data_IF_243244306038
#
_entry.id   IF_243244306038
#
_cell.length_a   1.000
_cell.length_b   1.000
_cell.length_c   1.000
_cell.angle_alpha   90.00
_cell.angle_beta   90.00
_cell.angle_gamma   90.00
#
_symmetry.space_group_name_H-M   'P 1'
#
loop_
_entity.id
_entity.type
_entity.pdbx_description
1 polymer ?
#
# COMPACT_ATOMS: atom_id res chain seq x y z
N UNK A 1 28.76 -10.52 -24.18
CA UNK A 1 29.18 -10.66 -22.26
C UNK A 1 29.20 -10.31 -22.01
N UNK A 2 27.29 -10.07 -21.47
CA UNK A 2 26.65 -9.12 -20.76
C UNK A 2 26.97 -9.81 -19.02
N UNK A 3 27.86 -9.46 -17.96
CA UNK A 3 27.90 -9.48 -16.65
C UNK A 3 26.88 -10.03 -15.49
N UNK A 4 27.34 -11.20 -14.96
CA UNK A 4 26.43 -11.85 -13.87
C UNK A 4 25.32 -10.64 -12.89
N UNK A 5 26.30 -9.88 -12.48
CA UNK A 5 26.10 -8.88 -11.48
C UNK A 5 24.78 -8.39 -11.15
N UNK A 6 23.87 -7.74 -12.19
CA UNK A 6 22.96 -7.15 -11.86
C UNK A 6 21.68 -8.43 -12.24
N UNK A 7 21.84 -9.66 -11.49
CA UNK A 7 21.00 -10.92 -11.33
C UNK A 7 20.87 -10.78 -9.92
N UNK A 8 21.95 -10.15 -9.39
CA UNK A 8 22.21 -10.72 -7.64
C UNK A 8 21.15 -9.46 -7.01
N UNK A 9 20.86 -8.46 -7.60
CA UNK A 9 20.29 -7.76 -6.80
C UNK A 9 18.65 -8.23 -6.42
N UNK A 10 18.33 -8.27 -7.56
CA UNK A 10 16.69 -8.88 -7.48
C UNK A 10 16.36 -10.01 -7.20
N UNK A 11 17.27 -10.77 -6.46
CA UNK A 11 16.59 -12.25 -6.16
C UNK A 11 16.46 -11.94 -4.61
N UNK A 12 16.99 -10.96 -3.53
CA UNK A 12 16.90 -10.72 -2.27
C UNK A 12 15.67 -10.23 -2.26
N UNK A 13 14.60 -9.55 -2.76
CA UNK A 13 13.76 -9.01 -2.80
C UNK A 13 12.67 -10.42 -3.08
N UNK A 14 12.54 -10.70 -3.69
CA UNK A 14 11.58 -11.69 -4.26
C UNK A 14 11.05 -13.00 -3.14
N UNK A 15 12.63 -13.38 -2.74
CA UNK A 15 12.06 -14.07 -1.84
C UNK A 15 11.15 -14.15 -0.43
N UNK A 16 11.29 -12.97 0.18
CA UNK A 16 10.34 -12.33 1.23
C UNK A 16 9.12 -11.99 0.82
N UNK A 17 8.36 -12.14 -0.80
CA UNK A 17 7.13 -11.58 -0.93
C UNK A 17 6.12 -12.82 -0.85
N UNK A 18 6.57 -14.44 -0.79
CA UNK A 18 5.78 -15.27 -1.54
C UNK A 18 4.89 -15.49 -0.14
N UNK A 19 4.97 -15.07 0.99
CA UNK A 19 4.18 -16.18 2.30
C UNK A 19 2.96 -15.63 2.56
N UNK A 20 1.92 -14.65 2.78
CA UNK A 20 1.42 -13.82 2.64
C UNK A 20 0.40 -13.66 1.51
N UNK A 21 -1.24 -13.99 1.25
CA UNK A 21 -1.65 -13.66 0.08
C UNK A 21 -3.46 -13.14 0.91
N UNK A 22 -3.93 -12.16 0.42
CA UNK A 22 -4.80 -11.66 0.56
C UNK A 22 -5.88 -11.74 2.49
N UNK A 23 -6.34 -12.92 2.55
CA UNK A 23 -6.11 -13.82 3.64
C UNK A 23 -5.54 -13.53 4.80
N UNK A 24 -4.39 -12.97 4.57
CA UNK A 24 -3.15 -12.30 4.72
C UNK A 24 -2.58 -11.23 3.98
N UNK A 25 -1.62 -10.91 3.27
CA UNK A 25 -1.72 -9.61 1.86
C UNK A 25 -0.50 -9.93 1.10
N UNK A 26 -1.67 -10.10 -0.46
CA UNK A 26 -0.11 -9.88 -1.57
C UNK A 26 -0.79 -8.61 -2.20
N UNK A 27 -1.28 -7.63 -2.06
CA UNK A 27 -0.98 -6.24 -2.78
C UNK A 27 0.47 -5.68 -2.52
N UNK A 28 0.88 -5.60 -1.11
CA UNK A 28 1.97 -4.86 -1.25
C UNK A 28 3.02 -5.75 -2.11
N UNK A 29 3.37 -6.70 -2.50
CA UNK A 29 4.02 -7.12 -2.94
C UNK A 29 3.78 -6.49 -4.74
N UNK A 30 2.76 -6.68 -5.15
CA UNK A 30 2.70 -5.57 -6.78
C UNK A 30 3.13 -3.84 -6.50
N UNK A 31 2.83 -3.34 -5.80
CA UNK A 31 3.14 -2.06 -5.83
C UNK A 31 4.60 -1.66 -5.95
N UNK A 32 5.51 -3.15 -5.20
CA UNK A 32 6.98 -2.62 -5.38
C UNK A 32 7.58 -2.67 -6.56
N UNK A 33 6.84 -4.20 -7.42
CA UNK A 33 7.29 -4.41 -9.02
C UNK A 33 6.65 -2.84 -9.94
N UNK A 34 5.91 -2.52 -9.33
CA UNK A 34 5.44 -1.35 -10.17
C UNK A 34 6.44 -0.27 -10.34
N UNK A 35 7.17 0.26 -9.47
CA UNK A 35 7.89 0.94 -8.97
C UNK A 35 9.18 0.76 -9.94
N UNK A 36 10.24 -0.53 -10.06
CA UNK A 36 11.16 -1.09 -10.47
C UNK A 36 11.26 -0.82 -11.85
N UNK A 37 9.62 -0.56 -13.06
CA UNK A 37 9.92 -0.30 -14.16
C UNK A 37 9.91 0.88 -14.86
N UNK A 38 10.17 1.88 -13.86
CA UNK A 38 9.93 3.07 -14.08
C UNK A 38 11.44 4.37 -13.94
N UNK A 39 12.62 3.66 -14.00
CA UNK A 39 13.61 4.15 -13.75
C UNK A 39 14.05 4.94 -14.48
N UNK A 40 13.58 5.15 -15.85
CA UNK A 40 14.49 5.97 -16.69
C UNK A 40 13.70 7.20 -17.19
N UNK A 41 14.12 8.51 -16.96
CA UNK A 41 13.52 9.73 -17.50
C UNK A 41 13.80 10.93 -16.43
N UNK A 42 14.49 11.72 -16.60
CA UNK A 42 14.29 13.59 -15.76
C UNK A 42 14.40 12.67 -14.27
N UNK A 43 15.69 14.15 -14.09
CA UNK A 43 16.50 13.39 -12.77
C UNK A 43 15.85 13.96 -11.61
N UNK A 44 15.02 15.50 -11.64
CA UNK A 44 14.48 15.78 -10.60
C UNK A 44 13.24 14.56 -9.75
N UNK A 45 12.15 15.12 -11.26
CA UNK A 45 10.89 14.26 -10.79
C UNK A 45 11.06 12.95 -10.38
N UNK A 46 11.34 11.96 -11.37
CA UNK A 46 11.71 10.78 -11.46
C UNK A 46 12.78 10.30 -9.88
N UNK A 47 13.35 11.33 -9.37
CA UNK A 47 13.96 11.01 -7.92
C UNK A 47 13.56 11.17 -6.81
N UNK A 48 12.61 12.49 -6.83
CA UNK A 48 11.23 12.35 -6.20
C UNK A 48 10.38 11.50 -5.71
N UNK A 49 9.70 11.01 -6.79
CA UNK A 49 8.77 9.86 -7.21
C UNK A 49 9.46 8.70 -6.30
N UNK A 50 10.45 8.34 -7.18
CA UNK A 50 11.43 7.19 -6.36
C UNK A 50 11.72 7.21 -4.96
N UNK A 51 11.84 8.28 -4.15
CA UNK A 51 12.04 8.73 -2.61
C UNK A 51 10.66 8.44 -2.18
N UNK A 52 9.83 9.10 -2.66
CA UNK A 52 8.30 8.93 -1.87
C UNK A 52 7.82 7.48 -2.11
N UNK A 53 7.85 6.96 -3.07
CA UNK A 53 7.53 5.63 -3.07
C UNK A 53 8.30 4.79 -2.52
N UNK A 54 9.47 4.57 -2.00
CA UNK A 54 10.38 4.15 -1.02
C UNK A 54 9.87 4.40 0.90
N UNK A 55 9.13 5.89 0.36
CA UNK A 55 8.90 6.14 1.78
C UNK A 55 7.51 5.20 2.20
N UNK A 56 6.41 5.70 0.75
CA UNK A 56 5.70 4.63 1.01
C UNK A 56 5.70 3.23 1.37
N UNK A 57 6.18 2.57 0.58
CA UNK A 57 6.43 1.00 0.95
C UNK A 57 6.95 1.05 1.96
N UNK A 58 7.92 1.88 2.74
CA UNK A 58 8.67 1.80 4.39
C UNK A 58 7.31 2.06 5.51
N UNK A 59 5.92 2.75 5.01
CA UNK A 59 4.80 3.03 5.85
C UNK A 59 4.12 1.96 5.42
N UNK A 60 3.48 1.43 4.33
CA UNK A 60 2.37 0.00 4.20
C UNK A 60 3.19 -1.20 5.01
N UNK A 61 4.83 -1.18 4.65
CA UNK A 61 5.61 -2.71 5.28
C UNK A 61 5.32 -2.65 7.15
N UNK A 62 5.04 -1.08 7.90
CA UNK A 62 4.70 -0.92 9.33
C UNK A 62 3.27 -1.14 9.73
N UNK A 63 2.33 -0.41 8.46
CA UNK A 63 0.83 -0.53 8.72
C UNK A 63 0.49 -2.02 8.71
N UNK A 64 0.59 -2.92 7.54
CA UNK A 64 0.59 -4.61 7.75
C UNK A 64 1.00 -5.04 9.16
N UNK A 65 2.15 -5.00 9.16
CA UNK A 65 3.00 -5.09 10.70
C UNK A 65 1.86 -5.16 11.99
N UNK A 66 1.31 -3.75 12.00
CA UNK A 66 0.27 -3.53 13.12
C UNK A 66 -0.68 -3.99 12.88
N UNK A 67 -1.55 -4.08 11.58
CA UNK A 67 -2.93 -4.85 11.31
C UNK A 67 -2.27 -6.05 11.92
N UNK A 68 -1.79 -7.26 11.42
CA UNK A 68 -1.04 -8.74 11.82
C UNK A 68 -1.00 -8.68 12.96
N UNK A 69 -0.55 -7.88 13.32
CA UNK A 69 -0.66 -7.59 15.63
C UNK A 69 -1.65 -7.41 15.87
N UNK A 70 -2.96 -6.71 15.11
CA UNK A 70 -4.17 -6.15 15.85
C UNK A 70 -4.51 -7.59 15.92
N UNK A 71 -5.04 -8.43 14.68
CA UNK A 71 -5.61 -9.32 14.38
C UNK A 71 -5.25 -10.64 15.52
N UNK A 72 -4.13 -10.41 16.05
CA UNK A 72 -3.91 -11.53 16.59
C UNK A 72 -4.22 -11.15 17.93
N UNK A 73 -4.40 -9.90 18.97
CA UNK A 73 -4.74 -9.64 19.82
C UNK A 73 -6.23 -9.99 20.41
N UNK A 74 -6.02 -10.39 21.44
CA UNK A 74 -7.45 -11.22 21.80
C UNK A 74 -8.13 -9.95 22.94
N UNK A 75 -7.63 -9.05 23.32
CA UNK A 75 -7.92 -8.01 23.97
C UNK A 75 -8.52 -6.97 23.15
N UNK A 76 -9.70 -6.66 22.60
CA UNK A 76 -10.00 -5.64 21.51
C UNK A 76 -10.28 -4.36 22.20
N UNK A 77 -9.74 -3.63 22.99
CA UNK A 77 -9.15 -2.51 23.14
C UNK A 77 -8.02 -2.24 22.66
N UNK A 78 -7.28 -3.55 23.23
CA UNK A 78 -5.82 -3.18 22.56
C UNK A 78 -5.81 -3.12 21.43
N UNK A 79 -6.43 -4.53 20.18
CA UNK A 79 -6.65 -4.02 18.98
C UNK A 79 -6.98 -3.00 18.27
N UNK A 80 -7.93 -2.29 18.81
CA UNK A 80 -8.74 -1.11 18.35
C UNK A 80 -7.33 -0.08 18.29
N UNK A 81 -6.94 -0.17 19.66
CA UNK A 81 -5.66 1.05 19.46
C UNK A 81 -4.36 0.60 18.82
N UNK A 82 -4.56 -0.69 17.96
CA UNK A 82 -3.02 -0.59 17.03
C UNK A 82 -4.00 -0.23 15.99
N UNK A 83 -4.86 -0.47 15.84
CA UNK A 83 -5.76 0.27 14.36
C UNK A 83 -5.69 1.60 14.27
N UNK A 84 -6.20 2.47 15.12
CA UNK A 84 -6.12 3.79 15.63
C UNK A 84 -4.42 4.16 15.15
N UNK A 85 -3.74 3.28 15.67
CA UNK A 85 -1.92 3.59 15.44
C UNK A 85 -2.10 3.45 14.01
N UNK A 86 -2.13 2.47 13.08
CA UNK A 86 -1.77 2.30 12.21
C UNK A 86 -2.82 3.06 11.44
N UNK A 87 -3.75 3.18 11.37
CA UNK A 87 -4.46 4.81 10.53
C UNK A 87 -4.08 5.85 10.62
N UNK A 88 -3.10 6.55 11.84
CA UNK A 88 -2.01 7.44 11.82
C UNK A 88 -1.20 7.51 11.41
N UNK A 89 -0.44 6.29 10.61
CA UNK A 89 0.43 5.83 10.66
C UNK A 89 0.59 5.95 8.92
N UNK A 90 -0.56 5.32 8.56
CA UNK A 90 -1.44 5.39 7.16
C UNK A 90 -1.70 6.62 6.61
N UNK A 91 -2.05 7.43 7.23
CA UNK A 91 -1.98 8.94 6.77
C UNK A 91 -0.89 9.26 6.03
N UNK A 92 0.23 9.22 6.43
CA UNK A 92 1.77 9.27 6.04
C UNK A 92 1.37 9.11 4.66
N UNK A 93 0.98 7.88 4.40
CA UNK A 93 0.98 6.86 3.02
C UNK A 93 0.03 7.92 2.16
N UNK A 94 -1.37 8.15 2.64
CA UNK A 94 -2.19 9.19 2.07
C UNK A 94 -1.63 10.79 1.67
N UNK A 95 -0.54 11.43 2.71
CA UNK A 95 -0.12 12.14 2.32
C UNK A 95 1.20 12.30 1.06
N UNK A 96 1.28 10.96 0.93
CA UNK A 96 2.76 11.24 0.14
C UNK A 96 2.10 10.94 -1.20
N UNK A 97 1.03 10.05 -1.26
CA UNK A 97 0.04 10.00 -2.44
C UNK A 97 -0.22 11.56 -3.21
N UNK A 98 -0.75 12.06 -2.40
CA UNK A 98 -1.32 13.72 -2.98
C UNK A 98 -0.21 14.26 -2.74
N UNK A 99 0.80 14.07 -2.89
CA UNK A 99 2.40 14.81 -3.03
C UNK A 99 2.36 14.55 -4.37
N UNK A 100 2.46 13.28 -4.85
CA UNK A 100 3.07 12.75 -6.37
C UNK A 100 1.64 13.37 -6.97
N UNK A 101 0.10 13.25 -6.75
CA UNK A 101 -0.38 13.67 -7.60
C UNK A 101 -0.44 15.00 -7.84
N UNK A 102 0.28 15.64 -7.42
CA UNK A 102 0.99 17.45 -7.74
C UNK A 102 2.06 17.35 -8.55
N UNK A 103 3.03 15.88 -8.85
CA UNK A 103 3.79 16.25 -9.55
C UNK A 103 3.95 16.66 -10.91
N UNK A 104 4.74 16.84 -11.70
CA UNK A 104 4.92 17.14 -13.15
C UNK A 104 5.20 15.31 -13.85
N UNK A 105 4.27 14.47 -13.41
CA UNK A 105 4.46 13.11 -13.94
C UNK A 105 3.83 13.06 -15.41
N UNK A 106 4.63 12.03 -16.18
CA UNK A 106 4.14 11.86 -17.06
C UNK A 106 2.84 10.78 -17.42
N UNK A 107 2.14 10.45 -17.90
CA UNK A 107 1.02 10.66 -18.32
C UNK A 107 0.60 9.22 -17.40
N UNK A 108 1.36 7.75 -17.65
CA UNK A 108 1.10 6.69 -17.28
C UNK A 108 1.40 6.80 -15.56
N UNK A 109 2.72 7.88 -14.92
CA UNK A 109 2.74 8.13 -13.79
C UNK A 109 2.04 9.14 -12.88
N UNK A 110 1.37 9.67 -13.36
CA UNK A 110 -0.21 10.56 -13.36
C UNK A 110 -1.24 9.59 -12.80
N UNK A 111 -1.27 8.31 -13.77
CA UNK A 111 -2.75 7.56 -13.81
C UNK A 111 -2.02 6.87 -12.17
N UNK A 112 -0.86 6.63 -12.40
CA UNK A 112 -0.76 5.95 -11.27
C UNK A 112 -0.79 6.42 -9.90
N UNK A 113 -0.44 7.80 -9.94
CA UNK A 113 -0.46 8.33 -8.90
C UNK A 113 -2.07 8.80 -8.32
N UNK A 114 -2.69 9.47 -8.90
CA UNK A 114 -3.97 8.93 -8.72
C UNK A 114 -4.58 7.83 -8.22
N UNK A 115 -4.68 6.84 -8.88
CA UNK A 115 -4.76 5.37 -8.47
C UNK A 115 -4.31 4.83 -7.23
N UNK A 116 -3.19 5.42 -6.79
CA UNK A 116 -2.30 5.47 -5.30
C UNK A 116 -3.07 6.23 -4.25
N UNK A 117 -3.61 7.19 -5.00
CA UNK A 117 -4.23 8.13 -3.96
C UNK A 117 -5.51 8.13 -3.42
N UNK A 118 -6.33 7.21 -4.19
CA UNK A 118 -7.61 6.85 -4.00
C UNK A 118 -7.64 5.15 -3.67
N UNK A 119 -6.48 4.71 -3.49
CA UNK A 119 -6.46 3.58 -2.49
C UNK A 119 -5.83 3.94 -1.15
N UNK A 120 -5.07 4.89 -0.82
CA UNK A 120 -4.76 5.32 0.64
C UNK A 120 -5.99 5.95 0.93
N UNK A 121 -6.73 6.27 0.59
CA UNK A 121 -8.05 6.86 1.26
C UNK A 121 -8.97 5.89 0.92
N UNK A 122 -9.32 4.66 0.56
CA UNK A 122 -9.94 3.72 0.86
C UNK A 122 -8.96 3.07 2.19
N UNK A 123 -8.04 2.21 1.71
CA UNK A 123 -7.12 1.59 2.58
C UNK A 123 -7.34 2.58 4.39
N UNK A 124 -7.17 3.75 4.24
CA UNK A 124 -7.39 4.27 5.72
C UNK A 124 -8.88 4.61 6.28
N UNK A 125 -9.63 4.37 5.19
CA UNK A 125 -10.86 4.62 5.79
C UNK A 125 -11.33 3.02 6.08
N UNK A 126 -10.63 1.68 5.50
CA UNK A 126 -11.04 0.41 6.30
C UNK A 126 -10.22 0.22 7.79
N UNK A 127 -9.00 0.74 7.51
CA UNK A 127 -8.16 0.68 9.08
C UNK A 127 -9.25 1.51 10.36
N UNK A 128 -9.75 2.69 9.99
CA UNK A 128 -11.01 3.00 10.82
C UNK A 128 -12.09 2.43 10.98
N UNK A 129 -12.51 1.55 9.93
CA UNK A 129 -13.52 0.37 9.83
C UNK A 129 -13.45 -0.80 10.85
N UNK A 130 -12.02 -1.07 10.85
CA UNK A 130 -11.41 -2.27 11.72
C UNK A 130 -11.34 -1.90 13.21
N UNK A 131 -10.76 -0.59 13.29
CA UNK A 131 -10.95 0.29 14.42
C UNK A 131 -12.66 0.22 15.40
N UNK A 132 -13.15 0.53 14.71
CA UNK A 132 -14.77 0.74 14.81
C UNK A 132 -15.32 -0.99 15.13
N UNK A 133 -14.88 -2.09 14.48
CA UNK A 133 -15.59 -3.49 14.40
C UNK A 133 -15.13 -3.93 15.79
N UNK A 134 -13.15 -3.98 15.78
CA UNK A 134 -12.74 -4.49 17.56
C UNK A 134 -13.88 -3.92 18.60
N UNK A 135 -14.24 -2.60 18.57
CA UNK A 135 -15.23 -2.25 19.63
C UNK A 135 -16.74 -2.25 19.45
N UNK A 136 -17.01 -2.17 18.59
CA UNK A 136 -18.51 -2.40 17.90
C UNK A 136 -18.93 -3.34 16.57
N UNK A 137 -19.06 -4.35 16.69
CA UNK A 137 -18.87 -5.34 15.58
C UNK A 137 -20.36 -5.40 14.76
N UNK A 138 -21.14 -4.38 14.48
CA UNK A 138 -22.13 -4.40 13.56
C UNK A 138 -22.00 -4.67 12.33
N UNK A 139 -22.96 -5.07 11.94
CA UNK A 139 -24.11 -6.03 10.06
C UNK A 139 -23.28 -4.57 9.61
N UNK A 140 -23.48 -2.97 9.78
CA UNK A 140 -23.34 -1.99 9.35
C UNK A 140 -21.97 -1.83 8.89
N UNK A 141 -21.11 -1.85 10.11
CA UNK A 141 -19.53 -1.77 9.97
C UNK A 141 -19.21 -3.01 8.60
N UNK A 142 -19.51 -4.61 8.80
CA UNK A 142 -19.28 -5.41 8.30
C UNK A 142 -19.42 -5.23 6.47
N UNK A 143 -20.89 -4.54 6.51
CA UNK A 143 -21.11 -4.07 4.73
C UNK A 143 -20.44 -3.06 4.53
N UNK A 144 -19.64 -2.16 5.27
CA UNK A 144 -19.33 -1.45 4.81
C UNK A 144 -17.73 -1.84 4.50
N UNK A 145 -17.32 -2.22 5.22
CA UNK A 145 -15.72 -2.99 4.96
C UNK A 145 -16.21 -3.53 3.79
N UNK A 146 -17.19 -4.38 3.66
CA UNK A 146 -16.93 -5.31 1.78
C UNK A 146 -17.09 -4.26 1.30
N UNK A 147 -17.64 -3.52 1.48
CA UNK A 147 -17.60 -2.45 0.22
C UNK A 147 -16.13 -1.90 -0.52
N UNK A 148 -15.88 -1.45 1.01
CA UNK A 148 -14.14 -1.10 0.41
C UNK A 148 -13.57 -1.81 0.08
N UNK A 149 -13.37 -3.08 0.66
CA UNK A 149 -12.61 -4.21 -0.04
C UNK A 149 -12.67 -4.64 -1.19
N UNK A 150 -13.87 -4.68 -1.87
CA UNK A 150 -14.24 -4.47 -3.63
C UNK A 150 -13.56 -3.29 -4.38
N UNK A 151 -13.51 -1.88 -3.96
CA UNK A 151 -13.21 -1.29 -4.14
C UNK A 151 -11.85 -1.49 -4.59
N UNK A 152 -10.91 -1.69 -3.07
CA UNK A 152 -9.53 -1.64 -2.99
C UNK A 152 -8.90 -2.59 -4.06
N UNK A 153 -9.95 -4.18 -4.62
CA UNK A 153 -9.56 -5.37 -5.01
C UNK A 153 -9.83 -4.55 -6.71
N UNK A 154 -10.27 -3.61 -7.29
CA UNK A 154 -10.94 -2.80 -8.09
C UNK A 154 -9.53 -2.01 -8.59
N UNK A 155 -9.19 -1.17 -8.00
CA UNK A 155 -7.72 -0.15 -7.87
C UNK A 155 -6.57 -1.05 -7.65
N UNK A 156 -6.32 -2.40 -6.98
CA UNK A 156 -4.84 -3.15 -7.15
C UNK A 156 -5.04 -3.29 -8.91
N UNK A 157 -6.25 -4.22 -9.36
CA UNK A 157 -6.06 -4.09 -10.71
C UNK A 157 -5.67 -3.56 -11.90
N UNK A 158 -6.39 -1.94 -11.61
CA UNK A 158 -5.71 -0.79 -12.03
C UNK A 158 -4.50 -0.77 -12.14
N UNK A 159 -4.19 -0.67 -10.88
CA UNK A 159 -2.57 -0.04 -10.80
C UNK A 159 -1.80 -1.41 -11.01
N UNK A 160 -2.04 -2.71 -10.92
CA UNK A 160 -1.19 -3.68 -11.89
C UNK A 160 -1.30 -3.54 -13.01
N UNK A 161 -2.34 -3.12 -13.80
CA UNK A 161 -2.23 -2.87 -15.29
C UNK A 161 -2.05 -1.87 -16.02
N UNK A 162 -1.35 -1.08 -15.11
CA UNK A 162 0.31 0.10 -15.45
C UNK A 162 1.00 0.03 -15.13
N UNK A 163 1.63 -1.38 -14.65
CA UNK A 163 2.67 -1.95 -14.02
C UNK A 163 3.03 -2.64 -14.98
N UNK A 164 2.34 -2.89 -16.02
CA UNK A 164 2.87 -4.37 -16.75
C UNK A 164 3.29 -3.31 -18.43
#
# INVERSE_FOLDING_TARGET
MTTLDDACAFFKISSFLSRLAFRRPTAGVLMLLAIAGWTVGCKNDAQVFEEKMQAFVAIEASVLKQWEQAQKTEDKQAAAKIYEAAAAEWAKATAIARELKGCNLSENKRKFASLLADYCEKRGALLQLLQQEALNNSIQVQSAKDSINLELEKLNAQIEALAQ
#
